data_IF_570590418675
#
_entry.id   IF_570590418675
#
_cell.length_a   1.000
_cell.length_b   1.000
_cell.length_c   1.000
_cell.angle_alpha   90.00
_cell.angle_beta   90.00
_cell.angle_gamma   90.00
#
_symmetry.space_group_name_H-M   'P 1'
#
loop_
_entity.id
_entity.type
_entity.pdbx_description
1 polymer ?
#
# COMPACT_ATOMS: atom_id res chain seq x y z
N UNK A 1 -34.28 -2.07 0.57
CA UNK A 1 -32.80 -1.56 -0.24
C UNK A 1 -32.40 -3.09 0.14
N UNK A 2 -30.88 -3.67 -0.89
CA UNK A 2 -30.64 -4.48 -0.26
C UNK A 2 -29.15 -4.19 0.04
N UNK A 3 -29.56 -4.76 1.81
CA UNK A 3 -28.30 -4.73 2.76
C UNK A 3 -27.22 -5.88 1.90
N UNK A 4 -26.80 -5.58 0.99
CA UNK A 4 -25.48 -6.64 0.81
C UNK A 4 -24.40 -6.24 0.89
N UNK A 5 -23.81 -6.22 2.12
CA UNK A 5 -22.75 -5.55 2.61
C UNK A 5 -21.63 -6.43 1.68
N UNK A 6 -20.28 -5.25 1.26
CA UNK A 6 -19.21 -5.54 0.49
C UNK A 6 -18.36 -7.04 0.98
N UNK A 7 -18.51 -7.94 0.75
CA UNK A 7 -17.25 -9.17 1.44
C UNK A 7 -15.75 -9.05 1.80
N UNK A 8 -15.10 -9.07 1.76
CA UNK A 8 -13.88 -8.27 2.03
C UNK A 8 -12.95 -9.53 2.91
N UNK A 9 -11.92 -10.22 2.25
CA UNK A 9 -11.15 -10.62 2.49
C UNK A 9 -9.86 -10.18 2.68
N UNK A 10 -9.57 -10.73 3.96
CA UNK A 10 -8.19 -9.79 4.23
C UNK A 10 -6.36 -10.59 4.44
N UNK A 11 -5.59 -10.07 3.81
CA UNK A 11 -4.40 -11.00 3.56
C UNK A 11 -3.31 -10.05 4.26
N UNK A 12 -2.66 -10.53 5.32
CA UNK A 12 -1.79 -9.97 6.77
C UNK A 12 -2.40 -9.61 7.19
N UNK A 13 -2.25 -10.00 8.63
CA UNK A 13 -2.73 -9.33 10.15
C UNK A 13 -1.88 -9.42 11.12
N UNK A 14 -1.14 -8.30 10.49
CA UNK A 14 -0.41 -7.34 10.97
C UNK A 14 -0.78 -6.09 11.79
N UNK A 15 -0.02 -5.13 11.73
CA UNK A 15 -1.00 -3.48 12.47
C UNK A 15 -1.98 -3.19 11.79
N UNK A 16 -1.53 -2.95 10.16
CA UNK A 16 -2.42 -2.50 9.44
C UNK A 16 -3.68 -3.24 9.61
N UNK A 17 -3.82 -5.05 8.96
CA UNK A 17 -4.43 -5.76 8.88
C UNK A 17 -5.82 -5.54 10.49
N UNK A 18 -5.29 -5.83 11.19
CA UNK A 18 -5.88 -5.95 12.76
C UNK A 18 -6.18 -4.58 12.86
N UNK A 19 -5.55 -3.35 12.77
CA UNK A 19 -6.91 -1.95 12.97
C UNK A 19 -7.49 -1.77 11.63
N UNK A 20 -7.64 -2.60 9.98
CA UNK A 20 -8.83 -2.05 9.06
C UNK A 20 -9.96 -3.23 9.76
N UNK A 21 -9.17 -4.65 10.19
CA UNK A 21 -10.42 -5.18 10.52
C UNK A 21 -11.63 -4.71 11.67
N UNK A 22 -10.83 -4.34 12.77
CA UNK A 22 -11.51 -3.70 13.88
C UNK A 22 -12.26 -2.37 12.96
N UNK A 23 -11.57 -1.79 12.22
CA UNK A 23 -12.45 -0.08 12.14
C UNK A 23 -14.03 -0.56 11.09
N UNK A 24 -13.44 -2.31 10.25
CA UNK A 24 -14.51 -2.54 9.51
C UNK A 24 -15.86 -2.95 10.82
N UNK A 25 -15.23 -4.03 11.58
CA UNK A 25 -16.29 -4.29 12.42
C UNK A 25 -16.94 -3.37 13.29
N UNK A 26 -16.35 -2.34 13.93
CA UNK A 26 -16.55 -1.54 14.95
C UNK A 26 -18.07 -0.34 13.92
N UNK A 27 -17.60 -0.36 13.12
CA UNK A 27 -18.87 0.50 11.79
C UNK A 27 -19.76 -0.52 11.13
N UNK A 28 -20.75 -0.90 11.96
CA UNK A 28 -21.71 -1.98 10.76
C UNK A 28 -22.72 -0.77 10.05
N UNK A 29 -22.44 0.46 10.08
CA UNK A 29 -23.24 1.33 9.12
C UNK A 29 -22.02 1.58 7.61
N UNK A 30 -20.86 0.80 7.54
CA UNK A 30 -20.21 1.11 6.64
C UNK A 30 -20.62 0.02 4.83
N UNK A 31 -21.41 -0.77 5.37
CA UNK A 31 -21.98 -1.73 4.39
C UNK A 31 -20.67 -3.26 3.49
N UNK A 32 -19.60 -2.94 4.96
CA UNK A 32 -18.85 -4.06 4.25
C UNK A 32 -19.06 -5.34 5.84
N UNK A 33 -18.07 -5.92 5.37
CA UNK A 33 -17.84 -7.45 6.35
C UNK A 33 -16.69 -8.23 5.93
N UNK A 34 -16.08 -8.50 6.77
CA UNK A 34 -14.77 -9.29 6.54
C UNK A 34 -15.20 -10.54 6.95
N UNK A 35 -14.61 -11.07 5.46
CA UNK A 35 -15.22 -13.13 5.07
C UNK A 35 -14.08 -13.87 5.24
N UNK A 36 -12.55 -13.63 5.75
CA UNK A 36 -11.77 -14.16 5.82
C UNK A 36 -10.66 -13.11 6.21
N UNK A 37 -9.65 -13.79 7.11
CA UNK A 37 -8.27 -13.24 7.34
C UNK A 37 -7.30 -14.46 6.93
N UNK A 38 -6.38 -14.21 6.60
CA UNK A 38 -5.10 -14.90 6.05
C UNK A 38 -3.42 -14.54 6.63
N UNK A 39 -2.77 -14.88 7.23
CA UNK A 39 -1.91 -14.25 7.37
C UNK A 39 -0.65 -15.76 7.80
N UNK A 40 0.44 -16.06 7.24
CA UNK A 40 1.28 -17.11 7.09
C UNK A 40 2.10 -17.17 8.75
N UNK A 41 1.79 -16.29 9.86
CA UNK A 41 2.09 -16.24 11.39
C UNK A 41 0.49 -16.59 12.04
N UNK A 42 0.38 -17.60 12.48
CA UNK A 42 -1.11 -18.45 13.10
C UNK A 42 -0.82 -18.00 14.50
N UNK A 43 0.09 -17.34 15.20
CA UNK A 43 -0.01 -16.69 16.28
C UNK A 43 -0.61 -15.25 16.29
N UNK A 44 -0.91 -14.90 14.85
CA UNK A 44 -1.74 -13.80 15.04
C UNK A 44 -3.82 -13.44 14.88
N UNK A 45 -3.72 -15.14 15.00
CA UNK A 45 -5.33 -14.84 14.98
C UNK A 45 -5.78 -15.52 16.57
N UNK A 46 -5.40 -14.71 17.17
CA UNK A 46 -5.51 -15.07 18.83
C UNK A 46 -7.01 -14.36 18.98
N UNK A 47 -7.06 -13.50 18.71
CA UNK A 47 -8.56 -12.27 18.36
C UNK A 47 -9.87 -12.32 17.22
N UNK A 48 -9.59 -13.38 16.11
CA UNK A 48 -10.02 -14.10 15.35
C UNK A 48 -11.01 -15.18 15.74
N UNK A 49 -12.18 -15.04 15.27
CA UNK A 49 -13.04 -16.47 15.50
C UNK A 49 -12.74 -17.16 14.28
N UNK A 50 -12.76 -18.59 14.57
CA UNK A 50 -12.37 -19.49 13.88
C UNK A 50 -12.80 -19.68 12.28
N UNK A 51 -14.03 -19.50 12.37
CA UNK A 51 -14.70 -19.24 11.47
C UNK A 51 -14.44 -18.12 9.94
N UNK A 52 -13.50 -17.10 10.64
CA UNK A 52 -12.83 -16.07 9.66
C UNK A 52 -11.56 -16.62 9.23
N UNK A 53 -10.78 -17.47 9.90
CA UNK A 53 -9.37 -17.80 9.62
C UNK A 53 -9.70 -18.50 8.76
N UNK A 54 -8.88 -18.15 7.71
CA UNK A 54 -7.84 -18.97 6.53
C UNK A 54 -7.21 -19.62 6.40
N UNK A 55 -6.90 -20.85 6.78
CA UNK A 55 -5.23 -21.24 6.46
C UNK A 55 -4.72 -21.35 5.39
N UNK A 56 -5.61 -22.19 4.12
CA UNK A 56 -4.75 -22.20 3.39
C UNK A 56 -5.53 -20.59 1.59
N UNK A 57 -4.79 -20.00 2.04
CA UNK A 57 -5.37 -18.99 0.73
C UNK A 57 -5.71 -19.65 -0.61
N UNK A 58 -5.47 -20.28 -1.28
CA UNK A 58 -5.61 -21.37 -2.58
C UNK A 58 -7.34 -21.31 -2.44
N UNK A 59 -8.05 -21.61 -0.91
CA UNK A 59 -9.52 -21.48 -0.70
C UNK A 59 -10.30 -20.57 -0.60
N UNK A 60 -9.70 -19.48 -0.82
CA UNK A 60 -10.06 -18.09 -0.91
C UNK A 60 -11.03 -17.60 -1.47
N UNK A 61 -11.79 -18.55 -2.51
CA UNK A 61 -12.67 -18.47 -3.04
C UNK A 61 -13.72 -19.34 -2.45
N UNK A 62 -13.57 -20.07 -1.49
CA UNK A 62 -14.84 -20.62 -0.86
C UNK A 62 -15.56 -19.63 0.36
N UNK A 63 -15.39 -18.50 0.66
CA UNK A 63 -15.14 -17.23 1.52
C UNK A 63 -16.33 -16.75 0.27
N UNK A 64 -15.88 -16.32 -0.54
CA UNK A 64 -17.15 -15.53 -2.09
C UNK A 64 -16.83 -13.99 -1.51
N UNK A 65 -15.20 -13.56 -1.50
CA UNK A 65 -15.41 -12.04 -1.40
C UNK A 65 -15.60 -11.55 -2.45
N UNK A 66 -15.88 -10.40 -2.35
CA UNK A 66 -16.01 -9.27 -3.88
C UNK A 66 -14.47 -8.80 -3.94
N UNK A 67 -13.64 -8.20 -2.81
CA UNK A 67 -12.91 -7.86 -2.69
C UNK A 67 -11.85 -8.49 -1.46
N UNK A 68 -10.42 -8.58 -2.03
CA UNK A 68 -9.20 -9.08 -1.24
C UNK A 68 -8.45 -8.32 -1.21
N UNK A 69 -8.09 -7.85 0.01
CA UNK A 69 -6.96 -6.60 0.54
C UNK A 69 -5.71 -7.34 0.98
N UNK A 70 -4.71 -7.01 0.21
CA UNK A 70 -3.01 -7.51 0.86
C UNK A 70 -2.20 -6.33 1.43
N UNK A 71 -1.98 -6.60 2.59
CA UNK A 71 -1.16 -5.90 3.03
C UNK A 71 -0.35 -6.22 4.21
N UNK A 72 0.28 -6.82 3.62
CA UNK A 72 1.38 -8.32 4.28
C UNK A 72 2.82 -7.92 3.68
N UNK A 73 2.81 -9.05 2.36
CA UNK A 73 4.45 -8.57 1.66
C UNK A 73 4.39 -8.49 0.16
N UNK A 74 4.98 -7.80 -0.28
CA UNK A 74 5.16 -7.33 -1.89
C UNK A 74 5.43 -9.60 -2.64
N UNK A 75 5.77 -10.29 -1.99
CA UNK A 75 5.93 -11.47 -2.34
C UNK A 75 4.35 -12.14 -2.70
N UNK A 76 3.48 -11.87 -1.94
CA UNK A 76 2.08 -11.96 -1.69
C UNK A 76 1.46 -11.70 -3.21
N UNK A 77 1.85 -10.40 -3.34
CA UNK A 77 1.04 -10.33 -4.86
C UNK A 77 2.16 -10.39 -5.86
N UNK A 78 3.21 -10.66 -5.66
CA UNK A 78 3.87 -11.86 -6.70
C UNK A 78 3.70 -12.89 -6.53
N UNK A 79 3.19 -13.76 -6.09
CA UNK A 79 2.56 -14.93 -6.10
C UNK A 79 1.22 -15.37 -6.25
N UNK A 80 0.21 -14.69 -6.10
CA UNK A 80 -1.18 -14.56 -5.39
C UNK A 80 -1.99 -13.65 -6.56
N UNK A 81 -1.40 -12.49 -6.71
CA UNK A 81 -1.78 -11.37 -7.61
C UNK A 81 -2.57 -11.70 -8.89
N UNK A 82 -2.31 -12.33 -9.22
CA UNK A 82 -2.94 -12.89 -10.74
C UNK A 82 -4.14 -13.64 -10.19
N UNK A 83 -4.05 -15.02 -9.48
CA UNK A 83 -4.54 -15.45 -9.50
C UNK A 83 -6.07 -15.24 -8.38
N UNK A 84 -5.66 -13.95 -7.67
CA UNK A 84 -6.45 -13.33 -7.15
C UNK A 84 -7.06 -12.24 -7.77
N UNK A 85 -6.65 -12.04 -9.02
CA UNK A 85 -7.44 -10.94 -9.74
C UNK A 85 -8.38 -11.39 -11.01
N UNK A 86 -8.11 -13.03 -11.18
CA UNK A 86 -9.33 -14.32 -11.74
C UNK A 86 -10.31 -14.19 -11.65
N UNK A 87 -10.70 -13.93 -10.42
CA UNK A 87 -11.42 -14.05 -9.60
C UNK A 87 -12.58 -12.81 -9.07
N UNK A 88 -11.73 -12.26 -8.41
CA UNK A 88 -12.27 -10.66 -7.66
C UNK A 88 -11.45 -9.85 -7.47
N UNK A 89 -12.02 -8.72 -7.41
CA UNK A 89 -10.84 -7.32 -7.54
C UNK A 89 -9.98 -7.57 -6.20
N UNK A 90 -8.71 -6.87 -6.82
CA UNK A 90 -7.86 -7.36 -5.71
C UNK A 90 -7.00 -5.54 -5.29
N UNK A 91 -6.86 -5.19 -4.44
CA UNK A 91 -6.17 -3.95 -3.63
C UNK A 91 -4.87 -4.74 -2.78
N UNK A 92 -3.87 -4.21 -2.84
CA UNK A 92 -2.51 -4.85 -2.04
C UNK A 92 -2.20 -2.75 -1.75
N UNK A 93 -1.26 -3.04 -0.82
CA UNK A 93 -0.47 -1.73 -0.34
C UNK A 93 0.77 -2.05 -0.65
N UNK A 94 1.40 -3.38 -0.74
CA UNK A 94 2.74 -3.67 -0.77
C UNK A 94 3.21 -3.63 -2.84
N UNK A 95 2.91 -2.18 -2.93
CA UNK A 95 2.72 -1.41 -4.12
C UNK A 95 4.65 -1.74 -5.06
N UNK A 96 5.50 -1.96 -3.93
CA UNK A 96 6.61 -2.31 -4.56
C UNK A 96 6.80 -3.73 -5.66
N UNK A 97 6.08 -4.42 -5.05
CA UNK A 97 6.33 -5.88 -6.33
C UNK A 97 5.60 -4.74 -7.50
N UNK A 98 5.38 -3.91 -7.87
CA UNK A 98 5.23 -3.31 -9.37
C UNK A 98 6.34 -2.59 -9.93
N UNK A 99 7.42 -2.86 -8.99
CA UNK A 99 8.68 -2.76 -9.63
C UNK A 99 9.28 -3.41 -10.81
N UNK A 100 8.99 -4.95 -10.75
CA UNK A 100 9.03 -6.12 -11.50
C UNK A 100 7.95 -5.63 -12.80
N UNK A 101 8.27 -5.53 -13.93
CA UNK A 101 7.36 -5.12 -15.22
C UNK A 101 6.63 -6.09 -15.54
N UNK A 102 7.32 -7.72 -15.50
CA UNK A 102 6.48 -8.54 -16.04
C UNK A 102 5.15 -9.02 -14.98
N UNK A 103 5.69 -8.31 -13.76
CA UNK A 103 3.92 -8.70 -12.75
C UNK A 103 3.49 -7.76 -13.23
N UNK A 104 3.63 -6.24 -13.40
CA UNK A 104 2.94 -5.16 -13.81
C UNK A 104 2.18 -5.79 -14.60
N UNK A 105 2.81 -6.22 -16.15
CA UNK A 105 2.01 -6.66 -16.98
C UNK A 105 1.11 -7.71 -16.93
N UNK A 106 1.48 -8.89 -16.56
CA UNK A 106 0.46 -9.50 -15.81
C UNK A 106 -0.12 -9.22 -15.46
N UNK A 107 -0.36 -8.32 -13.97
CA UNK A 107 -1.74 -7.73 -13.60
C UNK A 107 -2.44 -7.35 -14.40
N UNK A 108 -2.49 -6.28 -14.85
CA UNK A 108 -2.82 -5.36 -15.85
C UNK A 108 -3.74 -6.58 -17.02
N UNK A 109 -3.17 -7.49 -18.03
CA UNK A 109 -3.97 -8.49 -18.16
C UNK A 109 -4.62 -8.97 -17.93
N UNK A 110 -4.24 -10.25 -16.61
CA UNK A 110 -5.19 -10.32 -15.62
C UNK A 110 -6.44 -10.00 -15.79
N UNK A 111 -6.73 -8.58 -14.61
CA UNK A 111 -7.32 -7.79 -14.54
C UNK A 111 -8.50 -7.04 -15.81
N UNK A 112 -7.89 -7.25 -17.32
CA UNK A 112 -8.91 -7.35 -18.23
C UNK A 112 -9.39 -8.05 -18.79
N UNK A 113 -8.74 -9.22 -18.93
CA UNK A 113 -9.20 -10.27 -19.38
C UNK A 113 -10.73 -10.75 -18.40
N UNK A 114 -10.26 -10.63 -17.32
CA UNK A 114 -11.33 -11.10 -15.88
C UNK A 114 -12.41 -10.09 -15.87
N UNK A 115 -12.22 -9.34 -16.04
CA UNK A 115 -13.27 -7.71 -15.59
C UNK A 115 -12.94 -7.37 -14.34
N UNK A 116 -11.97 -7.55 -13.55
CA UNK A 116 -11.76 -7.41 -12.29
C UNK A 116 -11.16 -6.26 -12.17
N UNK A 117 -10.63 -5.44 -11.51
CA UNK A 117 -9.86 -4.52 -10.79
C UNK A 117 -8.80 -4.59 -9.67
N UNK A 118 -7.53 -4.05 -9.98
CA UNK A 118 -6.50 -4.28 -9.07
C UNK A 118 -6.79 -2.65 -8.58
N UNK A 119 -6.44 -2.82 -7.29
CA UNK A 119 -6.35 -1.03 -6.72
C UNK A 119 -5.26 -0.71 -5.58
N UNK A 120 -4.49 0.41 -5.75
CA UNK A 120 -3.50 0.92 -5.14
C UNK A 120 -4.14 2.09 -3.96
N UNK A 121 -4.12 2.30 -2.89
CA UNK A 121 -4.41 2.41 -2.44
C UNK A 121 -3.60 4.06 -1.63
N UNK A 122 -4.24 5.03 -1.06
CA UNK A 122 -3.48 6.17 -0.73
C UNK A 122 -2.52 5.74 -0.24
N UNK A 123 -2.69 4.74 1.15
CA UNK A 123 -1.92 4.31 2.59
C UNK A 123 -1.12 5.63 3.15
N UNK A 124 0.63 6.21 2.88
CA UNK A 124 0.80 6.98 3.47
C UNK A 124 1.02 8.29 2.56
N UNK A 125 0.51 8.24 1.28
CA UNK A 125 0.35 9.13 0.13
C UNK A 125 -0.23 10.60 0.48
N UNK A 126 0.00 11.78 0.75
CA UNK A 126 -0.88 12.82 0.15
C UNK A 126 -0.53 13.19 -1.23
N UNK A 127 -1.88 13.74 -1.76
CA UNK A 127 -2.08 14.42 -2.94
C UNK A 127 -1.44 13.15 -4.20
N UNK A 128 -1.63 11.94 -3.76
CA UNK A 128 -1.88 11.12 -5.27
C UNK A 128 -2.89 11.16 -6.15
N UNK A 129 -4.20 12.23 -5.64
CA UNK A 129 -5.46 12.44 -6.48
C UNK A 129 -4.66 13.32 -7.49
N UNK A 130 -3.59 14.26 -6.92
CA UNK A 130 -3.20 15.64 -7.98
C UNK A 130 -1.67 15.09 -9.11
N UNK A 131 -1.44 14.27 -8.33
CA UNK A 131 -0.49 13.40 -8.80
C UNK A 131 -0.73 12.93 -10.43
N UNK A 132 -1.32 11.97 -9.92
CA UNK A 132 -2.63 11.20 -11.00
C UNK A 132 -3.65 11.85 -12.31
N UNK A 133 -3.94 12.75 -11.36
CA UNK A 133 -5.19 13.83 -12.51
C UNK A 133 -4.03 14.80 -13.79
N UNK A 134 -2.34 14.75 -13.54
CA UNK A 134 -1.44 15.65 -13.82
C UNK A 134 -0.79 14.42 -14.79
N UNK A 135 -0.36 13.62 -14.53
CA UNK A 135 0.56 12.42 -14.66
C UNK A 135 1.23 12.78 -16.38
N UNK A 136 -0.02 13.07 -16.84
CA UNK A 136 0.36 13.83 -18.24
C UNK A 136 1.51 14.81 -18.58
N UNK A 137 1.02 15.63 -17.59
CA UNK A 137 1.81 17.39 -17.48
C UNK A 137 3.31 17.11 -16.98
N UNK A 138 3.68 16.32 -15.77
CA UNK A 138 4.63 16.14 -15.34
C UNK A 138 6.29 15.73 -16.06
N UNK A 139 7.14 16.25 -16.36
CA UNK A 139 8.78 16.38 -16.78
C UNK A 139 9.06 15.50 -15.44
N UNK A 140 8.83 16.10 -14.28
CA UNK A 140 10.10 15.34 -13.02
C UNK A 140 8.76 14.89 -12.01
N UNK A 141 9.11 14.10 -11.28
CA UNK A 141 8.97 13.46 -9.68
C UNK A 141 10.32 13.26 -8.90
N UNK A 142 9.93 13.93 -7.96
CA UNK A 142 10.71 13.60 -6.57
C UNK A 142 9.86 13.24 -5.35
N UNK A 143 10.24 12.29 -5.17
CA UNK A 143 9.70 11.77 -3.64
C UNK A 143 10.99 11.15 -2.52
N UNK A 144 11.01 12.33 -1.37
CA UNK A 144 11.96 12.11 -0.67
C UNK A 144 11.25 11.26 0.49
N UNK A 145 11.62 10.54 1.41
CA UNK A 145 11.45 9.83 2.45
C UNK A 145 13.06 9.92 3.36
N UNK A 146 12.23 10.48 5.00
CA UNK A 146 13.26 10.49 5.84
C UNK A 146 12.46 9.94 6.82
N UNK A 147 13.46 8.86 7.83
CA UNK A 147 13.30 8.47 8.95
C UNK A 147 14.51 8.29 9.62
N UNK A 148 13.92 7.87 11.42
CA UNK A 148 14.75 7.03 11.59
C UNK A 148 15.57 5.92 11.07
N UNK A 149 16.66 5.75 11.59
CA UNK A 149 17.75 4.03 10.54
C UNK A 149 16.61 2.63 11.73
N UNK A 150 16.83 2.89 12.87
CA UNK A 150 15.28 1.83 13.42
C UNK A 150 14.23 1.39 12.83
N UNK A 151 13.43 2.58 12.09
CA UNK A 151 12.22 2.12 11.04
C UNK A 151 12.51 1.63 9.84
N UNK A 152 13.80 1.35 9.39
CA UNK A 152 13.86 1.03 7.69
C UNK A 152 15.19 0.02 7.78
N UNK A 153 14.78 -1.29 6.76
CA UNK A 153 15.29 -2.43 6.73
C UNK A 153 16.62 -1.99 6.50
N UNK A 154 18.15 -1.57 6.89
CA UNK A 154 19.04 -0.77 6.90
C UNK A 154 20.06 -2.09 5.70
N UNK A 155 19.82 -3.30 7.01
CA UNK A 155 20.47 -4.00 6.46
C UNK A 155 20.33 -4.97 5.05
N UNK A 156 19.39 -4.39 4.26
CA UNK A 156 19.41 -4.90 2.84
C UNK A 156 20.26 -3.96 1.50
N UNK A 157 20.76 -2.83 2.61
CA UNK A 157 21.40 -1.88 1.72
C UNK A 157 22.85 -2.25 2.03
N UNK A 158 23.18 -3.12 3.07
CA UNK A 158 24.28 -3.20 3.38
C UNK A 158 24.82 -2.84 4.51
N UNK A 159 24.03 -1.87 5.24
CA UNK A 159 24.41 -0.65 6.20
C UNK A 159 23.41 -1.17 7.43
N UNK A 160 24.70 -1.26 8.30
CA UNK A 160 24.67 -1.28 9.98
C UNK A 160 23.62 -0.06 10.68
N UNK A 161 22.61 -0.43 11.02
CA UNK A 161 21.80 0.81 11.44
C UNK A 161 23.03 1.45 12.96
N UNK A 162 23.69 1.13 13.53
CA UNK A 162 23.85 1.64 14.70
C UNK A 162 25.40 2.46 14.22
N UNK A 163 25.43 1.91 13.22
CA UNK A 163 26.69 2.83 12.58
C UNK A 163 26.26 4.08 11.86
N UNK A 164 25.20 4.28 11.79
CA UNK A 164 24.68 5.65 11.48
C UNK A 164 24.60 6.40 12.79
N UNK A 165 25.69 7.89 12.92
CA UNK A 165 25.83 8.71 14.11
C UNK A 165 25.41 9.94 12.95
N UNK A 166 24.45 10.42 12.09
CA UNK A 166 23.92 11.53 11.54
C UNK A 166 22.83 11.33 10.70
N UNK A 167 22.82 12.60 9.51
CA UNK A 167 22.51 12.53 8.63
C UNK A 167 22.63 11.61 7.39
N UNK A 168 21.98 10.55 7.03
CA UNK A 168 22.48 9.57 5.84
C UNK A 168 21.86 9.49 5.18
N UNK A 169 22.20 9.65 3.38
CA UNK A 169 21.48 9.50 2.16
C UNK A 169 21.55 7.65 2.13
N UNK A 170 20.92 6.70 2.34
CA UNK A 170 21.23 5.39 2.08
C UNK A 170 20.41 4.94 0.98
N UNK A 171 19.47 5.89 -0.33
CA UNK A 171 19.10 5.60 -1.74
C UNK A 171 19.53 6.89 -1.92
N UNK A 172 19.43 7.20 -3.68
CA UNK A 172 18.94 8.47 -4.48
C UNK A 172 19.08 7.52 -5.55
N UNK A 173 18.11 7.21 -6.50
CA UNK A 173 17.99 6.76 -7.83
C UNK A 173 16.63 6.81 -8.23
N UNK A 174 16.13 5.86 -9.18
CA UNK A 174 14.88 5.71 -9.92
C UNK A 174 14.37 4.97 -8.88
N UNK A 175 12.91 4.88 -9.09
CA UNK A 175 11.51 4.07 -7.91
C UNK A 175 12.10 2.89 -7.95
N UNK A 176 12.24 2.35 -9.54
CA UNK A 176 12.52 1.39 -9.56
C UNK A 176 13.56 0.13 -9.05
N UNK A 177 14.92 1.08 -8.83
CA UNK A 177 15.70 0.49 -7.86
C UNK A 177 15.55 0.62 -7.29
N UNK A 178 15.32 1.23 -5.82
CA UNK A 178 14.88 1.21 -4.43
C UNK A 178 13.86 0.02 -3.83
N UNK A 179 12.96 -0.04 -5.12
CA UNK A 179 11.77 -1.29 -4.30
C UNK A 179 12.79 -2.77 -4.04
N UNK A 180 13.74 -2.75 -4.96
CA UNK A 180 13.97 -4.23 -4.59
C UNK A 180 14.93 -4.28 -2.95
N UNK A 181 15.76 -2.95 -3.11
CA UNK A 181 16.55 -2.60 -1.66
C UNK A 181 15.59 -2.57 -0.31
N UNK A 182 14.92 -1.99 -0.59
CA UNK A 182 13.52 -1.65 0.41
C UNK A 182 11.87 -2.08 0.16
N UNK A 183 12.36 -3.49 0.34
CA UNK A 183 10.58 -3.42 -0.20
C UNK A 183 9.58 -3.38 0.35
N UNK A 184 10.07 -3.36 1.75
CA UNK A 184 8.65 -3.35 3.05
C UNK A 184 8.53 -1.59 3.03
N UNK A 185 9.79 -0.87 3.20
CA UNK A 185 9.86 0.37 3.49
C UNK A 185 9.12 1.28 2.61
N UNK A 186 9.40 1.17 1.08
CA UNK A 186 9.08 2.31 0.07
C UNK A 186 8.25 2.15 -0.48
N UNK A 187 6.94 1.06 -0.46
CA UNK A 187 5.59 1.40 -0.47
C UNK A 187 4.96 2.84 -0.74
N UNK A 188 5.22 3.58 -0.05
CA UNK A 188 4.79 5.35 -0.63
C UNK A 188 5.54 5.45 -2.05
N UNK A 189 6.82 5.72 -1.74
CA UNK A 189 7.26 5.86 -3.23
C UNK A 189 7.35 4.89 -4.22
N UNK A 190 7.16 3.57 -4.48
CA UNK A 190 6.25 2.68 -5.23
C UNK A 190 4.46 3.77 -5.91
N UNK A 191 3.71 3.98 -5.01
CA UNK A 191 2.66 4.59 -5.38
C UNK A 191 2.35 5.71 -5.48
N UNK A 192 3.42 6.73 -5.31
CA UNK A 192 4.01 8.16 -5.85
C UNK A 192 4.87 7.95 -7.47
N UNK A 193 5.13 6.91 -7.91
CA UNK A 193 5.94 6.56 -8.98
C UNK A 193 4.66 6.14 -10.19
N UNK A 194 3.47 4.94 -9.46
CA UNK A 194 2.58 4.78 -9.99
C UNK A 194 1.72 5.50 -10.78
N UNK A 195 1.24 6.73 -9.58
CA UNK A 195 0.30 7.64 -9.74
C UNK A 195 0.95 8.68 -10.99
N UNK A 196 2.26 9.06 -10.83
CA UNK A 196 3.16 9.94 -11.18
C UNK A 196 3.37 9.56 -12.76
N UNK A 197 5.03 9.26 -12.79
CA UNK A 197 5.24 9.51 -14.63
C UNK A 197 6.16 8.00 -14.34
N UNK A 198 5.91 7.34 -13.58
CA UNK A 198 6.53 5.63 -13.64
C UNK A 198 7.52 5.53 -13.17
N UNK A 199 7.72 4.34 -13.01
CA UNK A 199 8.82 3.87 -11.76
C UNK A 199 10.16 4.06 -12.07
N UNK A 200 10.38 4.09 -13.50
CA UNK A 200 11.60 4.58 -14.15
C UNK A 200 12.31 5.92 -14.14
N UNK A 201 11.16 6.89 -13.76
CA UNK A 201 11.52 8.23 -14.64
C UNK A 201 11.57 9.01 -13.17
N UNK A 202 10.17 8.56 -11.70
CA UNK A 202 10.41 9.05 -10.80
C UNK A 202 11.58 8.67 -10.09
N UNK A 203 12.01 10.01 -9.41
CA UNK A 203 13.52 10.36 -8.29
C UNK A 203 13.00 9.54 -7.04
N UNK A 204 13.79 8.86 -6.13
CA UNK A 204 13.38 8.14 -5.20
C UNK A 204 14.56 8.65 -3.85
N UNK A 205 14.49 9.57 -2.86
CA UNK A 205 15.62 9.85 -1.79
C UNK A 205 14.78 9.00 -0.51
N UNK A 206 15.83 8.10 -0.11
CA UNK A 206 15.95 7.67 1.33
C UNK A 206 16.70 8.20 1.92
N UNK A 207 16.52 9.22 3.34
CA UNK A 207 17.07 9.32 3.82
C UNK A 207 17.07 9.18 5.39
N UNK A 208 18.12 9.06 6.32
CA UNK A 208 17.84 8.11 7.80
C UNK A 208 18.75 9.54 8.49
N UNK A 209 18.44 9.61 9.86
CA UNK A 209 18.92 10.16 10.87
C UNK A 209 18.80 9.47 12.60
N UNK A 210 19.00 9.62 13.11
CA UNK A 210 18.69 8.81 14.33
C UNK A 210 18.33 9.88 15.34
N UNK A 211 18.57 11.11 15.12
CA UNK A 211 18.00 12.29 15.77
C UNK A 211 16.56 12.29 15.74
N UNK A 212 15.97 11.70 14.64
CA UNK A 212 14.63 12.41 14.36
C UNK A 212 13.44 11.19 14.64
N UNK A 213 12.38 11.61 15.34
CA UNK A 213 11.41 10.49 15.70
C UNK A 213 10.16 10.66 15.46
N UNK A 214 9.82 11.32 13.78
CA UNK A 214 8.84 10.99 12.86
C UNK A 214 9.55 10.59 11.78
N UNK A 215 8.51 10.26 10.64
CA UNK A 215 8.77 9.98 9.35
C UNK A 215 8.08 11.22 8.57
N UNK A 216 9.26 11.47 7.54
CA UNK A 216 8.49 12.77 6.23
C UNK A 216 8.83 12.11 5.35
N UNK A 217 7.66 12.27 4.15
CA UNK A 217 6.82 12.28 3.09
C UNK A 217 7.07 12.98 2.78
N UNK A 218 8.00 13.85 1.67
CA UNK A 218 8.03 14.97 0.79
C UNK A 218 8.08 14.59 -0.70
N UNK A 219 7.43 15.12 -1.59
CA UNK A 219 6.83 14.99 -3.20
C UNK A 219 7.73 16.21 -3.68
N UNK A 220 8.15 16.40 -4.59
CA UNK A 220 8.36 17.26 -5.59
C UNK A 220 8.21 17.10 -7.06
N UNK A 221 6.49 17.64 -7.58
CA UNK A 221 6.51 17.45 -9.01
C UNK A 221 6.70 18.69 -10.10
N UNK A 222 6.84 19.03 -10.79
CA UNK A 222 6.87 19.93 -11.73
C UNK A 222 6.69 19.63 -13.27
N UNK A 223 5.91 20.48 -14.03
CA UNK A 223 5.70 20.76 -15.32
C UNK A 223 5.23 21.97 -15.56
N UNK A 224 5.53 22.09 -17.25
CA UNK A 224 5.17 23.06 -17.49
C UNK A 224 3.59 24.18 -16.83
N UNK A 225 4.46 25.27 -15.96
CA UNK A 225 3.36 26.22 -15.29
C UNK A 225 2.27 25.44 -14.50
N UNK A 226 2.72 24.18 -14.03
CA UNK A 226 2.42 23.91 -12.59
C UNK A 226 3.55 22.92 -12.20
N UNK A 227 3.74 23.07 -10.68
CA UNK A 227 4.32 22.14 -9.30
C UNK A 227 2.99 22.05 -8.33
N UNK A 228 3.80 20.73 -8.19
CA UNK A 228 3.32 20.49 -6.93
C UNK A 228 4.30 20.27 -5.96
N UNK A 229 3.72 20.78 -4.63
CA UNK A 229 4.71 20.15 -3.50
C UNK A 229 4.19 19.80 -2.30
N UNK A 230 4.39 18.94 -1.67
CA UNK A 230 3.52 18.06 -0.69
C UNK A 230 4.64 17.57 0.31
N UNK A 231 4.79 18.08 1.72
CA UNK A 231 5.13 17.38 3.02
C UNK A 231 4.29 17.34 3.94
N UNK A 232 4.04 15.70 4.36
CA UNK A 232 3.75 14.97 5.42
C UNK A 232 4.64 14.80 6.56
N UNK A 233 4.28 14.94 7.63
CA UNK A 233 4.72 14.52 9.29
C UNK A 233 4.19 14.06 9.84
N UNK A 234 4.75 12.68 10.09
CA UNK A 234 3.81 11.51 11.37
C UNK A 234 4.85 10.98 11.99
N UNK A 235 4.01 10.70 13.49
CA UNK A 235 4.90 9.55 14.03
C UNK A 235 4.80 8.13 12.87
N UNK A 236 6.15 7.60 13.59
CA UNK A 236 6.16 6.54 13.27
C UNK A 236 5.74 5.42 14.15
N UNK A 237 5.55 4.31 13.63
CA UNK A 237 5.39 2.39 14.37
C UNK A 237 5.61 1.83 13.88
N UNK A 238 7.32 0.94 14.19
CA UNK A 238 7.55 0.46 13.41
C UNK A 238 8.12 0.95 11.89
N UNK A 239 7.49 0.13 10.40
CA UNK A 239 7.66 0.74 9.01
C UNK A 239 6.47 1.57 8.52
N UNK A 240 5.47 1.80 9.66
CA UNK A 240 4.09 1.97 9.27
C UNK A 240 3.97 3.42 9.99
N UNK A 241 3.43 4.59 9.57
CA UNK A 241 3.13 5.94 9.57
C UNK A 241 1.81 5.70 10.54
N UNK A 242 1.58 6.55 10.90
CA UNK A 242 0.48 6.52 11.94
C UNK A 242 -0.97 6.90 11.10
N UNK A 243 -0.99 7.43 10.17
CA UNK A 243 -2.33 7.72 9.54
C UNK A 243 -3.21 6.64 8.63
N UNK A 244 -1.75 5.80 8.04
CA UNK A 244 -1.61 5.02 7.39
C UNK A 244 -2.92 3.64 7.26
N UNK A 245 -3.29 3.50 8.51
CA UNK A 245 -4.63 2.18 8.65
C UNK A 245 -5.69 3.26 8.28
N UNK A 246 -5.97 3.86 9.25
CA UNK A 246 -7.01 5.10 8.55
C UNK A 246 -7.51 5.22 6.98
N UNK A 247 -6.11 5.41 6.31
CA UNK A 247 -5.96 5.50 5.01
C UNK A 247 -6.59 4.51 4.25
N UNK A 248 -5.92 3.32 4.61
CA UNK A 248 -6.25 1.97 3.79
C UNK A 248 -7.97 1.49 4.35
N UNK A 249 -8.23 1.59 5.21
CA UNK A 249 -9.77 1.94 5.68
C UNK A 249 -10.69 2.39 4.86
N UNK A 250 -9.94 3.60 4.84
CA UNK A 250 -11.23 4.36 3.25
C UNK A 250 -10.96 4.02 2.44
N UNK A 251 -10.16 4.06 1.85
CA UNK A 251 -9.76 3.48 0.58
C UNK A 251 -10.85 1.92 0.40
N UNK A 252 -10.33 0.87 1.11
CA UNK A 252 -11.58 0.00 1.14
C UNK A 252 -12.85 0.29 1.47
N UNK A 253 -13.23 1.14 2.00
CA UNK A 253 -14.71 1.78 2.10
C UNK A 253 -15.15 2.35 0.90
N UNK A 254 -14.33 3.40 0.02
CA UNK A 254 -14.25 4.07 -1.44
C UNK A 254 -15.00 3.14 -2.26
N UNK A 255 -14.05 1.69 -2.42
CA UNK A 255 -14.30 0.90 -3.05
C UNK A 255 -15.41 0.13 -2.91
N UNK A 256 -15.92 -0.13 -1.30
CA UNK A 256 -16.90 -0.82 -0.82
C UNK A 256 -18.12 -0.48 -0.84
N UNK A 257 -18.40 1.13 0.03
CA UNK A 257 -19.97 1.53 -0.32
C UNK A 257 -19.80 2.54 -1.68
N UNK A 258 -20.90 2.32 -2.62
CA UNK A 258 -21.55 3.00 -3.77
C UNK A 258 -22.78 3.35 -3.35
N UNK A 259 -22.93 3.56 -2.41
CA UNK A 259 -24.17 3.88 -1.75
C UNK A 259 -24.75 5.68 -2.58
N UNK A 260 -25.66 6.34 -2.08
CA UNK A 260 -26.74 7.53 -2.59
C UNK A 260 -25.77 8.87 -1.54
N UNK A 261 -25.37 9.65 -2.02
CA UNK A 261 -24.60 10.25 -1.41
C UNK A 261 -24.01 11.90 -2.00
N UNK A 262 -23.17 12.28 -1.51
CA UNK A 262 -22.22 13.15 -2.21
C UNK A 262 -20.68 12.86 -2.18
N UNK A 263 -20.49 12.51 -3.37
CA UNK A 263 -19.00 11.56 -2.82
C UNK A 263 -17.77 12.62 -3.37
N UNK A 264 -16.54 12.07 -2.54
CA UNK A 264 -15.36 12.96 -3.01
C UNK A 264 -14.79 11.76 -4.47
N UNK A 265 -14.58 12.31 -5.04
CA UNK A 265 -13.79 11.34 -6.42
C UNK A 265 -12.40 11.76 -6.98
#
# INVERSE_FOLDING_TARGET
MNDKHTRIGLIGYGQIGIAVHEMIHNDPSNGMEVVFVHDMDSSRYQDVTDDLVLENLDDFESKKPDLVVEMAHPSVTQKWGATILSKVNYMFISVTALADTELETLLRETSRENGTRAYIPHGGVVGMDALYENREVWESVTVTMKKPPKNVDCANAGVDPDSITGEQILYQGSTRGICPVFPRNVNTHAAIAFAGIGFDRTQSILVVNPEWNDAVVAIDAKGPGLRLQVERVEGITGVTGASTPASIYNSVQTIGSTGPGIHLR
#
